data_IF_105911995860
#
_entry.id   IF_105911995860
#
_cell.length_a   1.000
_cell.length_b   1.000
_cell.length_c   1.000
_cell.angle_alpha   90.00
_cell.angle_beta   90.00
_cell.angle_gamma   90.00
#
_symmetry.space_group_name_H-M   'P 1'
#
loop_
_entity.id
_entity.type
_entity.pdbx_description
1 polymer ?
#
# COMPACT_ATOMS: atom_id res chain seq x y z
N UNK A 1 9.32 -42.38 10.79
CA UNK A 1 8.30 -42.36 11.44
C UNK A 1 7.55 -40.70 11.21
N UNK A 2 6.11 -40.96 11.38
CA UNK A 2 5.06 -39.73 11.30
C UNK A 2 5.37 -38.70 12.53
N UNK A 3 6.13 -36.90 12.68
CA UNK A 3 5.49 -36.29 13.73
C UNK A 3 4.37 -35.73 13.43
N UNK A 4 3.98 -35.22 14.48
CA UNK A 4 2.86 -34.05 14.23
C UNK A 4 3.21 -33.16 14.75
N UNK A 5 2.85 -31.95 14.07
CA UNK A 5 3.00 -30.40 14.04
C UNK A 5 1.36 -30.02 14.56
N UNK A 6 1.62 -28.91 15.87
CA UNK A 6 0.72 -28.48 15.96
C UNK A 6 0.59 -26.89 15.62
N UNK A 7 -0.38 -26.36 14.67
CA UNK A 7 -0.35 -24.78 13.85
C UNK A 7 -1.67 -24.27 14.56
N UNK A 8 -1.96 -23.34 14.93
CA UNK A 8 -2.52 -22.27 15.52
C UNK A 8 -2.96 -20.87 14.51
N UNK A 9 -4.40 -20.91 14.45
CA UNK A 9 -4.58 -19.57 13.59
C UNK A 9 -5.92 -19.21 14.58
N UNK A 10 -5.78 -17.61 14.62
CA UNK A 10 -6.97 -16.89 15.34
C UNK A 10 -6.96 -18.10 16.62
N UNK A 11 -8.11 -18.64 16.41
CA UNK A 11 -9.18 -19.35 17.81
C UNK A 11 -8.60 -20.67 17.50
N UNK A 12 -8.43 -21.38 16.09
CA UNK A 12 -8.32 -22.76 15.82
C UNK A 12 -6.87 -22.89 15.74
N UNK A 13 -6.70 -24.50 16.72
CA UNK A 13 -5.61 -25.13 16.09
C UNK A 13 -5.89 -26.55 15.78
N UNK A 14 -4.91 -26.67 14.24
CA UNK A 14 -5.07 -27.64 13.69
C UNK A 14 -3.72 -28.30 13.67
N UNK A 15 -3.38 -29.98 13.85
CA UNK A 15 -2.54 -30.57 14.19
C UNK A 15 -2.50 -31.35 12.23
N UNK A 16 -1.07 -31.55 12.14
CA UNK A 16 -0.70 -32.08 10.86
C UNK A 16 0.27 -33.11 11.07
N UNK A 17 0.18 -34.25 10.38
CA UNK A 17 1.23 -35.01 10.09
C UNK A 17 2.40 -34.94 9.22
N UNK A 18 3.27 -34.88 9.54
CA UNK A 18 4.41 -34.65 8.50
C UNK A 18 5.47 -35.97 8.60
N UNK A 19 6.04 -35.89 7.41
CA UNK A 19 7.44 -37.14 7.44
C UNK A 19 8.28 -36.53 7.18
N UNK A 20 8.48 -35.39 7.04
CA UNK A 20 9.94 -34.49 7.01
C UNK A 20 9.78 -33.45 7.49
N UNK A 21 11.05 -32.35 7.79
CA UNK A 21 10.65 -31.10 8.40
C UNK A 21 9.99 -29.91 7.69
N UNK A 22 9.63 -30.06 6.71
CA UNK A 22 8.74 -29.26 5.63
C UNK A 22 6.92 -29.63 6.22
N UNK A 23 6.30 -28.32 5.76
CA UNK A 23 5.10 -28.01 5.14
C UNK A 23 4.50 -27.33 4.34
N UNK A 24 3.96 -27.83 3.48
CA UNK A 24 3.20 -26.78 1.76
C UNK A 24 2.44 -25.71 2.55
N UNK A 25 2.42 -24.84 1.67
CA UNK A 25 1.68 -23.69 1.53
C UNK A 25 0.15 -23.94 1.67
N UNK A 26 -0.32 -24.95 0.76
CA UNK A 26 -1.02 -25.40 -0.08
C UNK A 26 -1.80 -26.62 1.46
N UNK A 27 -1.09 -27.13 2.03
CA UNK A 27 -1.64 -28.46 3.15
C UNK A 27 -2.21 -27.42 4.43
N UNK A 28 -1.21 -26.16 4.93
CA UNK A 28 -2.00 -25.14 5.95
C UNK A 28 -3.00 -24.43 5.40
N UNK A 29 -3.38 -23.90 4.58
CA UNK A 29 -4.20 -23.36 3.01
C UNK A 29 -5.57 -24.38 3.61
N UNK A 30 -5.38 -25.25 3.15
CA UNK A 30 -6.28 -26.58 3.59
C UNK A 30 -7.26 -27.16 4.59
N UNK A 31 -6.24 -26.47 5.63
CA UNK A 31 -6.21 -27.16 6.41
C UNK A 31 -7.32 -26.05 7.54
N UNK A 32 -7.03 -24.68 7.50
CA UNK A 32 -7.59 -23.42 8.09
C UNK A 32 -8.71 -22.92 6.93
N UNK A 33 -8.83 -23.52 5.60
CA UNK A 33 -10.09 -23.54 4.31
C UNK A 33 -10.26 -21.99 4.10
N UNK A 34 -8.67 -21.73 3.44
CA UNK A 34 -7.85 -20.39 3.24
C UNK A 34 -8.00 -20.57 1.61
N UNK A 35 -8.42 -19.29 0.96
CA UNK A 35 -8.43 -19.38 -0.48
C UNK A 35 -7.16 -20.01 -0.99
N UNK A 36 -6.93 -19.93 -2.05
CA UNK A 36 -5.69 -20.45 -2.93
C UNK A 36 -4.78 -19.14 -2.74
N UNK A 37 -5.35 -18.03 -3.37
CA UNK A 37 -4.25 -17.14 -3.53
C UNK A 37 -4.23 -16.62 -2.21
N UNK A 38 -4.17 -17.05 -0.84
CA UNK A 38 -4.18 -16.72 0.13
C UNK A 38 -2.61 -16.32 0.79
N UNK A 39 -1.97 -15.36 0.63
CA UNK A 39 -0.98 -14.77 1.46
C UNK A 39 -0.55 -15.32 2.59
N UNK A 40 0.02 -16.56 3.30
CA UNK A 40 0.53 -17.17 4.80
C UNK A 40 1.62 -17.10 5.56
N UNK A 41 2.13 -16.51 6.35
CA UNK A 41 3.11 -17.20 6.98
C UNK A 41 2.85 -18.12 8.24
N UNK A 42 4.65 -18.50 8.62
CA UNK A 42 4.26 -19.70 9.00
C UNK A 42 5.16 -18.90 10.38
N UNK A 43 5.31 -19.12 11.72
CA UNK A 43 6.48 -18.96 12.60
C UNK A 43 6.05 -19.91 13.66
N UNK A 44 6.99 -19.86 14.55
CA UNK A 44 7.10 -20.48 16.16
C UNK A 44 7.85 -19.30 17.30
N UNK A 45 7.29 -19.68 18.17
CA UNK A 45 7.76 -19.05 19.44
C UNK A 45 9.42 -19.99 19.81
N UNK A 46 10.03 -18.97 20.11
CA UNK A 46 11.84 -19.52 20.40
C UNK A 46 12.25 -18.59 21.79
N UNK A 47 12.64 -18.68 22.98
CA UNK A 47 12.84 -17.52 24.23
C UNK A 47 12.20 -16.33 23.69
N UNK A 48 10.62 -16.56 24.22
CA UNK A 48 10.03 -15.32 24.09
C UNK A 48 10.15 -14.39 22.54
N UNK A 49 10.85 -15.15 21.70
CA UNK A 49 11.07 -14.52 19.95
C UNK A 49 9.69 -15.14 19.50
N UNK A 50 9.08 -14.42 18.24
CA UNK A 50 8.31 -14.93 16.99
C UNK A 50 9.10 -15.39 16.06
N UNK A 51 9.34 -16.44 15.64
CA UNK A 51 10.92 -16.49 14.16
C UNK A 51 9.81 -16.94 13.06
N UNK A 52 9.89 -16.28 12.07
CA UNK A 52 9.10 -16.94 10.88
C UNK A 52 10.20 -18.53 10.33
N UNK A 53 9.17 -19.16 10.10
CA UNK A 53 9.92 -20.23 9.64
C UNK A 53 10.21 -19.62 7.27
N UNK A 54 11.75 -20.44 7.32
CA UNK A 54 12.07 -20.10 6.28
C UNK A 54 11.51 -20.79 5.02
N UNK A 55 11.18 -20.04 3.73
CA UNK A 55 10.65 -21.01 2.66
C UNK A 55 11.27 -21.64 1.63
N UNK A 56 11.40 -22.83 1.48
CA UNK A 56 12.13 -23.15 0.03
C UNK A 56 12.33 -22.04 -1.16
N UNK A 57 12.55 -22.43 -1.96
CA UNK A 57 12.91 -21.60 -3.25
C UNK A 57 11.93 -21.18 -4.14
N UNK A 58 11.33 -22.39 -4.45
CA UNK A 58 10.32 -22.21 -5.07
C UNK A 58 8.83 -21.33 -4.00
N UNK A 59 9.38 -20.55 -3.08
CA UNK A 59 8.11 -20.28 -2.05
C UNK A 59 7.03 -21.62 -1.80
N UNK A 60 6.77 -22.38 -1.89
CA UNK A 60 5.68 -23.35 -1.88
C UNK A 60 5.45 -23.53 -0.33
N UNK A 61 6.96 -24.36 0.39
CA UNK A 61 6.85 -24.87 1.27
C UNK A 61 7.76 -23.86 2.56
N UNK A 62 7.17 -24.41 3.81
CA UNK A 62 7.83 -23.83 5.05
C UNK A 62 8.87 -24.77 5.52
N UNK A 63 10.10 -24.65 5.84
CA UNK A 63 11.37 -25.57 6.17
C UNK A 63 11.30 -25.34 7.50
N UNK A 64 10.92 -25.88 8.51
CA UNK A 64 10.50 -25.92 9.87
C UNK A 64 12.34 -26.70 10.42
N UNK A 65 12.65 -25.85 12.08
CA UNK A 65 13.84 -25.76 12.32
C UNK A 65 13.56 -27.39 12.96
N UNK A 66 15.06 -27.54 13.50
CA UNK A 66 15.38 -28.93 14.23
C UNK A 66 14.30 -28.97 15.79
N UNK A 67 14.00 -30.05 15.77
CA UNK A 67 12.94 -29.88 17.05
C UNK A 67 12.03 -29.35 17.19
N UNK A 68 11.23 -29.48 15.52
CA UNK A 68 9.68 -28.30 15.72
C UNK A 68 9.07 -29.04 16.32
N UNK A 69 8.87 -30.95 16.27
CA UNK A 69 7.68 -31.69 17.07
C UNK A 69 7.12 -30.95 18.44
N UNK A 70 8.38 -30.02 19.42
CA UNK A 70 8.21 -29.80 20.34
C UNK A 70 7.69 -28.28 20.81
N UNK A 71 7.81 -27.54 19.61
CA UNK A 71 7.13 -26.11 19.23
C UNK A 71 5.94 -25.90 18.75
N UNK A 72 5.42 -24.69 19.52
CA UNK A 72 4.00 -24.34 18.90
C UNK A 72 4.25 -23.12 17.50
N UNK A 73 3.41 -23.39 16.54
CA UNK A 73 3.34 -23.08 15.35
C UNK A 73 2.50 -21.97 15.02
N UNK A 74 2.50 -20.54 14.47
CA UNK A 74 1.17 -19.74 14.51
C UNK A 74 1.14 -19.55 13.13
N UNK A 75 0.25 -19.53 12.12
CA UNK A 75 -0.14 -19.01 10.78
C UNK A 75 -1.09 -17.82 11.19
N UNK A 76 -0.39 -16.61 9.99
CA UNK A 76 -1.04 -15.42 9.87
C UNK A 76 -1.28 -15.85 8.34
N UNK A 77 -2.51 -15.17 8.07
CA UNK A 77 -2.77 -14.95 6.34
C UNK A 77 -3.48 -13.48 6.60
N UNK A 78 -3.24 -12.88 5.14
CA UNK A 78 -4.00 -11.52 4.71
C UNK A 78 -5.46 -12.32 4.72
N UNK A 79 -6.01 -13.18 4.43
CA UNK A 79 -7.29 -13.82 4.09
C UNK A 79 -8.04 -14.68 5.21
N UNK A 80 -9.26 -14.21 6.13
CA UNK A 80 -9.63 -14.83 6.96
C UNK A 80 -10.35 -16.44 6.51
N UNK A 81 -10.15 -17.61 7.80
CA UNK A 81 -10.35 -18.43 7.35
C UNK A 81 -12.26 -18.34 6.83
N UNK A 82 -12.31 -19.42 5.52
CA UNK A 82 -13.83 -19.81 5.22
C UNK A 82 -14.33 -20.57 5.77
N UNK A 83 -16.20 -20.32 6.57
CA UNK A 83 -16.67 -21.15 7.13
C UNK A 83 -17.22 -21.62 6.22
N UNK A 84 -17.02 -23.48 6.38
CA UNK A 84 -17.52 -24.62 6.22
C UNK A 84 -19.25 -24.28 6.16
N UNK A 85 -19.81 -24.24 4.88
CA UNK A 85 -21.14 -24.26 4.13
C UNK A 85 -21.98 -25.04 5.36
N UNK A 86 -22.50 -25.22 6.49
CA UNK A 86 -23.41 -26.31 7.20
C UNK A 86 -24.66 -26.04 6.19
N UNK A 87 -25.33 -27.08 5.98
CA UNK A 87 -26.32 -27.23 5.23
C UNK A 87 -27.06 -26.64 6.34
N UNK A 88 -27.86 -25.68 5.27
CA UNK A 88 -29.19 -24.71 5.92
C UNK A 88 -30.37 -25.44 6.39
N UNK A 89 -30.48 -26.01 7.82
CA UNK A 89 -31.68 -25.73 8.52
C UNK A 89 -31.77 -24.90 9.81
N UNK A 90 -32.40 -23.70 9.94
CA UNK A 90 -33.18 -23.48 11.07
C UNK A 90 -33.31 -21.97 10.62
N UNK A 91 -35.01 -21.60 10.35
CA UNK A 91 -35.65 -20.66 10.78
C UNK A 91 -35.30 -19.70 11.58
N UNK A 92 -34.67 -18.68 11.69
CA UNK A 92 -34.33 -17.68 11.98
C UNK A 92 -34.30 -16.43 11.32
N UNK A 93 -35.06 -15.11 11.98
CA UNK A 93 -35.03 -13.59 11.37
C UNK A 93 -33.91 -13.20 10.67
N UNK A 94 -33.77 -13.42 9.23
CA UNK A 94 -32.86 -13.03 8.75
C UNK A 94 -31.98 -11.86 8.24
N UNK A 95 -31.03 -11.80 9.47
CA UNK A 95 -30.11 -11.13 9.63
C UNK A 95 -29.14 -10.50 8.01
N UNK A 96 -30.04 -8.93 8.22
CA UNK A 96 -29.84 -8.18 7.09
C UNK A 96 -28.83 -8.62 6.45
N UNK A 97 -29.08 -9.19 5.14
CA UNK A 97 -27.32 -9.51 4.15
C UNK A 97 -26.84 -8.61 4.13
N UNK A 98 -25.73 -8.44 4.82
CA UNK A 98 -24.12 -7.29 4.85
C UNK A 98 -24.00 -7.41 2.76
N UNK A 99 -24.56 -6.09 2.40
CA UNK A 99 -23.97 -6.14 1.01
C UNK A 99 -22.67 -6.21 0.49
N UNK A 100 -22.39 -7.55 0.41
CA UNK A 100 -21.11 -7.63 -0.42
C UNK A 100 -20.90 -6.17 -1.42
N UNK A 101 -19.98 -5.51 -1.17
CA UNK A 101 -19.39 -4.35 -2.09
C UNK A 101 -19.03 -5.17 -3.11
N UNK A 102 -19.25 -4.54 -4.43
CA UNK A 102 -19.80 -5.57 -5.98
C UNK A 102 -18.41 -5.58 -6.05
N UNK A 103 -17.05 -4.56 -5.50
CA UNK A 103 -16.02 -4.19 -5.97
C UNK A 103 -14.72 -5.45 -5.52
N UNK A 104 -15.22 -6.38 -4.91
CA UNK A 104 -13.64 -7.35 -4.11
C UNK A 104 -13.21 -8.34 -5.21
N UNK A 105 -13.85 -8.11 -6.61
CA UNK A 105 -13.21 -8.51 -7.66
C UNK A 105 -11.21 -8.47 -7.65
N UNK A 106 -10.30 -9.06 -7.04
CA UNK A 106 -9.12 -8.85 -7.49
C UNK A 106 -8.46 -8.82 -8.69
N UNK A 107 -8.58 -7.15 -9.16
CA UNK A 107 -8.13 -7.31 -9.90
C UNK A 107 -7.08 -7.49 -10.57
N UNK A 108 -6.57 -8.22 -11.51
CA UNK A 108 -4.70 -8.60 -11.85
C UNK A 108 -3.85 -7.25 -12.14
N UNK A 109 -2.91 -7.51 -11.37
CA UNK A 109 -1.98 -6.18 -11.84
C UNK A 109 -1.55 -6.20 -13.16
N UNK A 110 -1.78 -4.99 -14.43
CA UNK A 110 -0.78 -5.09 -15.65
C UNK A 110 0.49 -5.04 -14.93
N UNK A 111 1.54 -6.09 -15.39
CA UNK A 111 2.94 -6.00 -15.33
C UNK A 111 3.54 -5.22 -16.19
N UNK A 112 3.04 -4.87 -17.18
CA UNK A 112 3.66 -3.67 -18.38
C UNK A 112 3.37 -2.49 -17.71
N UNK A 113 2.44 -2.39 -17.12
CA UNK A 113 1.98 -0.64 -17.08
C UNK A 113 2.89 -0.79 -15.14
N UNK A 114 3.06 -1.80 -14.32
CA UNK A 114 4.07 -1.56 -13.41
C UNK A 114 5.29 -1.44 -13.46
N UNK A 115 5.40 -2.04 -14.55
CA UNK A 115 7.46 -2.16 -14.68
C UNK A 115 7.68 -0.62 -15.09
N UNK A 116 6.30 0.01 -16.38
CA UNK A 116 6.15 1.39 -16.81
C UNK A 116 6.80 2.33 -15.76
N UNK A 117 5.94 2.43 -14.78
CA UNK A 117 5.63 3.20 -13.57
C UNK A 117 7.20 2.82 -12.40
N UNK A 118 7.32 1.74 -12.23
CA UNK A 118 8.03 0.87 -11.05
C UNK A 118 9.44 2.15 -11.20
N UNK A 119 9.41 2.59 -12.21
CA UNK A 119 10.86 3.57 -12.24
C UNK A 119 10.75 4.85 -11.80
N UNK A 120 9.70 5.16 -11.44
CA UNK A 120 8.97 6.56 -10.45
C UNK A 120 8.55 6.19 -9.05
N UNK A 121 9.18 4.77 -8.57
CA UNK A 121 8.97 4.50 -6.70
C UNK A 121 10.15 5.06 -6.41
N UNK A 122 9.59 6.18 -5.69
CA UNK A 122 10.95 7.23 -5.34
C UNK A 122 10.68 7.27 -3.60
N UNK A 123 11.31 7.19 -2.85
CA UNK A 123 11.31 6.77 -1.51
C UNK A 123 12.72 8.15 -0.68
N UNK A 124 12.15 8.11 0.51
CA UNK A 124 12.98 8.79 1.47
C UNK A 124 12.68 8.36 2.79
N UNK A 125 13.95 8.30 3.17
CA UNK A 125 14.32 8.08 4.82
C UNK A 125 13.97 9.47 6.20
N UNK A 126 13.76 9.05 7.22
CA UNK A 126 13.58 10.05 8.02
C UNK A 126 14.88 9.40 8.81
N UNK A 127 16.17 10.34 9.52
CA UNK A 127 17.30 10.11 10.28
C UNK A 127 17.46 8.75 11.05
N UNK A 128 16.03 8.82 11.70
CA UNK A 128 15.86 7.85 13.04
C UNK A 128 15.21 6.59 12.77
N UNK A 129 14.86 6.04 11.32
CA UNK A 129 14.65 4.78 11.42
C UNK A 129 15.00 4.30 10.01
N UNK A 130 14.91 3.32 9.45
CA UNK A 130 14.89 2.50 8.14
C UNK A 130 13.73 2.26 7.60
N UNK A 131 12.78 3.11 7.76
CA UNK A 131 11.56 2.84 7.26
C UNK A 131 11.43 3.87 5.55
N UNK A 132 11.30 3.29 4.56
CA UNK A 132 10.76 4.21 3.09
C UNK A 132 9.99 5.02 3.07
N UNK A 133 9.50 5.98 3.09
CA UNK A 133 8.62 6.69 2.81
C UNK A 133 8.09 7.04 1.29
N UNK A 134 7.13 7.00 0.95
CA UNK A 134 6.83 7.14 -0.07
C UNK A 134 6.82 8.66 -0.87
N UNK A 135 7.65 9.17 -1.94
CA UNK A 135 7.44 10.34 -2.90
C UNK A 135 7.07 10.02 -3.99
N UNK A 136 6.27 10.88 -4.38
CA UNK A 136 5.73 10.80 -6.10
C UNK A 136 6.47 12.17 -6.57
N UNK A 137 6.88 11.80 -8.41
CA UNK A 137 7.09 13.19 -8.87
C UNK A 137 5.95 13.44 -9.48
N UNK A 138 6.27 14.92 -9.51
CA UNK A 138 5.51 15.65 -10.27
C UNK A 138 5.77 16.45 -11.56
N UNK A 139 6.79 16.73 -11.93
CA UNK A 139 7.58 17.29 -12.46
C UNK A 139 8.99 16.80 -12.60
N UNK A 140 10.11 16.86 -13.34
CA UNK A 140 10.94 16.79 -12.97
C UNK A 140 11.53 17.67 -11.68
N UNK A 141 11.58 18.75 -11.13
CA UNK A 141 11.72 19.20 -10.25
C UNK A 141 10.98 19.16 -9.03
N UNK A 142 9.72 18.73 -9.14
CA UNK A 142 8.57 18.83 -8.12
C UNK A 142 8.74 17.18 -7.78
N UNK A 143 8.22 16.97 -6.47
CA UNK A 143 7.63 15.95 -5.71
C UNK A 143 6.67 16.39 -4.78
N UNK A 144 5.76 15.24 -4.23
CA UNK A 144 5.06 15.50 -3.40
C UNK A 144 5.37 14.19 -2.25
N UNK A 145 5.14 14.71 -0.99
CA UNK A 145 4.73 13.68 -0.07
C UNK A 145 3.48 14.01 1.01
N UNK A 146 3.25 13.09 1.75
CA UNK A 146 2.33 13.19 2.66
C UNK A 146 2.45 14.70 4.30
N UNK A 147 1.98 14.79 4.74
CA UNK A 147 1.66 16.06 5.41
C UNK A 147 1.53 15.33 6.95
N UNK A 148 1.18 13.95 7.48
CA UNK A 148 1.09 13.57 8.65
C UNK A 148 2.15 12.65 9.42
N UNK A 149 1.95 12.06 10.58
CA UNK A 149 2.91 11.23 11.51
C UNK A 149 3.97 11.89 11.53
N UNK A 150 4.87 11.23 11.30
CA UNK A 150 6.10 11.81 11.25
C UNK A 150 6.47 13.00 10.51
N UNK A 151 6.24 13.02 9.47
CA UNK A 151 6.19 14.37 8.17
C UNK A 151 5.97 15.47 8.93
N UNK A 152 5.16 15.52 9.93
CA UNK A 152 4.34 16.84 10.25
C UNK A 152 5.50 17.38 10.83
N UNK A 153 6.83 17.12 11.21
CA UNK A 153 8.08 17.67 11.88
C UNK A 153 8.59 18.85 10.93
N UNK A 154 8.14 18.30 9.91
CA UNK A 154 9.06 19.29 8.63
C UNK A 154 8.70 20.30 7.99
N UNK A 155 9.66 21.06 8.27
CA UNK A 155 9.26 22.60 7.78
C UNK A 155 9.45 23.11 6.41
N UNK A 156 8.74 24.23 5.88
CA UNK A 156 9.83 24.61 4.58
C UNK A 156 11.18 25.32 4.67
N UNK A 157 11.67 25.08 3.95
CA UNK A 157 13.54 24.77 3.66
C UNK A 157 14.20 23.44 4.36
N UNK A 158 13.58 22.64 5.06
CA UNK A 158 13.60 21.19 5.68
C UNK A 158 14.26 20.37 4.08
N UNK A 159 15.57 20.20 4.49
CA UNK A 159 16.48 19.60 3.15
C UNK A 159 15.63 17.61 3.06
N UNK A 160 15.38 17.13 2.44
CA UNK A 160 14.76 15.70 2.19
C UNK A 160 15.58 15.17 0.76
N UNK A 161 16.21 13.91 0.95
CA UNK A 161 16.68 13.36 0.06
C UNK A 161 16.09 12.33 -0.80
N UNK A 162 15.86 12.37 -1.75
CA UNK A 162 14.75 11.35 -2.34
C UNK A 162 15.87 10.29 -2.87
N UNK A 163 15.41 9.00 -3.18
CA UNK A 163 16.32 8.15 -3.32
C UNK A 163 15.27 7.21 -4.60
N UNK A 164 15.75 6.46 -5.60
CA UNK A 164 14.62 5.67 -6.40
C UNK A 164 15.03 4.22 -6.27
N UNK A 165 13.86 3.59 -6.10
CA UNK A 165 13.91 2.13 -5.48
C UNK A 165 14.91 1.58 -6.84
N UNK A 166 14.39 1.62 -8.08
CA UNK A 166 14.71 0.87 -9.35
C UNK A 166 16.59 0.89 -9.43
N UNK A 167 16.57 2.52 -9.54
CA UNK A 167 17.89 2.96 -9.82
C UNK A 167 18.40 3.79 -8.24
N UNK A 168 19.91 2.27 -8.00
CA UNK A 168 20.27 2.93 -6.60
C UNK A 168 21.05 3.86 -6.81
N UNK A 169 21.45 4.46 -8.02
CA UNK A 169 22.65 5.46 -8.14
C UNK A 169 21.64 6.72 -7.81
N UNK A 170 20.53 7.01 -8.39
CA UNK A 170 19.74 8.38 -7.77
C UNK A 170 19.74 8.85 -6.76
N UNK A 171 20.06 9.56 -6.16
CA UNK A 171 19.80 10.35 -5.26
C UNK A 171 19.95 11.97 -5.03
N UNK A 172 18.36 12.53 -5.19
CA UNK A 172 18.03 13.82 -5.38
C UNK A 172 18.40 14.75 -3.91
N UNK A 173 19.47 15.45 -3.92
CA UNK A 173 18.36 16.36 -2.48
C UNK A 173 17.48 17.38 -3.22
N UNK A 174 16.32 17.60 -2.08
CA UNK A 174 15.38 18.62 -2.29
C UNK A 174 14.84 19.26 -1.06
N UNK A 175 14.13 20.49 -0.86
CA UNK A 175 13.73 21.11 -0.26
C UNK A 175 12.38 21.30 0.10
N UNK A 176 11.73 21.46 0.96
CA UNK A 176 10.39 21.51 1.53
C UNK A 176 10.06 22.85 0.90
N UNK A 177 9.15 23.19 -0.01
CA UNK A 177 9.07 24.34 -0.80
C UNK A 177 7.95 24.63 -0.57
N UNK A 178 6.62 24.01 -0.30
CA UNK A 178 5.08 24.21 0.70
C UNK A 178 4.55 22.98 1.25
N UNK A 179 3.48 23.36 1.81
CA UNK A 179 3.04 22.18 2.79
C UNK A 179 1.36 23.04 2.57
N UNK A 180 0.87 22.29 2.17
CA UNK A 180 -1.00 22.19 1.91
C UNK A 180 -1.66 21.34 3.17
N UNK A 181 -1.82 21.92 4.26
CA UNK A 181 -2.77 21.56 5.28
C UNK A 181 -3.98 20.47 5.19
N UNK A 182 -4.76 20.98 4.05
CA UNK A 182 -6.01 20.67 3.30
C UNK A 182 -5.84 19.53 3.08
N UNK A 183 -4.69 19.48 2.79
CA UNK A 183 -4.37 18.25 1.72
C UNK A 183 -3.53 17.20 2.27
N UNK A 184 -2.61 17.94 3.23
CA UNK A 184 -2.17 16.47 4.00
C UNK A 184 -0.51 16.61 3.06
N UNK A 185 -0.31 17.15 2.80
CA UNK A 185 1.00 17.17 1.51
C UNK A 185 1.68 18.13 1.72
N UNK A 186 3.27 17.97 1.49
CA UNK A 186 4.27 18.49 1.25
C UNK A 186 4.64 18.60 -0.07
N UNK A 187 5.36 19.64 -0.47
CA UNK A 187 5.59 19.68 -2.03
C UNK A 187 7.39 20.31 -1.73
N UNK A 188 8.31 19.41 -2.25
CA UNK A 188 9.25 18.87 -2.46
C UNK A 188 10.12 19.69 -3.55
N UNK A 189 10.97 20.48 -3.41
CA UNK A 189 11.87 21.07 -4.96
C UNK A 189 13.38 20.54 -5.22
N UNK A 190 13.66 19.79 -6.02
CA UNK A 190 14.39 19.59 -6.21
C UNK A 190 16.04 20.74 -6.61
N UNK A 191 17.10 20.14 -6.25
CA UNK A 191 18.18 21.31 -6.52
C UNK A 191 18.64 20.24 -7.23
N UNK A 192 19.58 20.92 -9.00
CA UNK A 192 20.53 20.20 -9.45
C UNK A 192 19.64 19.19 -10.49
N UNK A 193 19.62 17.58 -10.22
CA UNK A 193 19.06 16.61 -10.09
C UNK A 193 17.70 16.97 -10.79
N UNK A 194 17.13 16.04 -11.98
CA UNK A 194 15.53 15.67 -12.02
C UNK A 194 15.40 14.25 -11.28
N UNK A 195 14.05 15.02 -10.44
CA UNK A 195 13.57 13.60 -9.69
C UNK A 195 13.00 12.66 -11.06
N UNK A 196 12.29 12.83 -12.12
CA UNK A 196 11.89 12.16 -13.74
C UNK A 196 12.04 13.35 -14.49
N UNK A 197 12.15 11.75 -16.16
CA UNK A 197 12.05 12.46 -17.03
C UNK A 197 10.85 13.30 -17.55
N UNK A 198 9.71 13.42 -17.22
CA UNK A 198 8.10 13.49 -17.61
C UNK A 198 7.78 14.40 -16.35
N UNK A 199 6.80 15.35 -17.14
CA UNK A 199 6.02 16.28 -16.51
C UNK A 199 4.45 15.26 -15.96
N UNK A 200 4.15 14.75 -14.99
CA UNK A 200 2.92 14.12 -14.19
C UNK A 200 2.11 15.32 -14.55
N UNK A 201 1.90 16.16 -13.99
CA UNK A 201 0.94 17.13 -12.87
C UNK A 201 0.30 17.96 -14.49
N UNK A 202 0.85 18.19 -15.28
CA UNK A 202 0.18 18.41 -16.55
C UNK A 202 -0.76 17.49 -17.49
N UNK A 203 -0.30 16.60 -17.39
CA UNK A 203 -0.96 15.38 -17.96
C UNK A 203 -2.09 14.50 -17.32
N UNK A 204 -2.31 15.28 -15.86
CA UNK A 204 -2.80 14.32 -15.07
C UNK A 204 -4.46 14.66 -15.11
N UNK A 205 -5.40 14.06 -15.24
CA UNK A 205 -6.89 13.75 -15.07
C UNK A 205 -7.45 13.69 -13.99
N UNK A 206 -8.30 14.24 -13.92
CA UNK A 206 -9.36 13.98 -12.31
C UNK A 206 -9.62 12.37 -11.89
N UNK A 207 -9.50 11.81 -10.66
CA UNK A 207 -10.12 10.32 -10.54
C UNK A 207 -11.44 10.11 -10.83
N UNK A 208 -12.04 9.47 -11.37
CA UNK A 208 -13.80 9.11 -12.19
C UNK A 208 -13.81 8.13 -11.29
N UNK A 209 -15.22 8.63 -10.80
CA UNK A 209 -16.12 6.67 -10.53
C UNK A 209 -15.96 5.75 -11.28
N UNK A 210 -15.29 4.69 -10.88
CA UNK A 210 -15.48 3.30 -11.81
C UNK A 210 -14.07 3.49 -12.47
N UNK A 211 -12.70 4.46 -12.66
CA UNK A 211 -12.00 4.57 -13.00
C UNK A 211 -10.76 3.40 -12.55
N UNK A 212 -10.33 2.71 -13.43
CA UNK A 212 -9.09 1.40 -12.55
C UNK A 212 -7.71 2.39 -12.06
N UNK A 213 -7.11 1.87 -11.34
CA UNK A 213 -5.72 2.53 -11.22
C UNK A 213 -4.81 1.30 -9.87
N UNK A 214 -3.50 2.05 -10.51
CA UNK A 214 -2.89 0.46 -9.51
C UNK A 214 -2.16 1.82 -8.87
N UNK A 215 -1.98 1.43 -7.28
CA UNK A 215 -1.70 2.17 -6.35
C UNK A 215 0.15 2.15 -5.75
N UNK A 216 1.13 2.50 -5.96
CA UNK A 216 1.94 2.36 -5.73
C UNK A 216 2.59 2.91 -4.57
N UNK A 217 3.13 2.14 -3.68
CA UNK A 217 4.18 2.68 -2.42
C UNK A 217 4.88 1.61 -2.25
N UNK A 218 5.09 2.15 -0.32
CA UNK A 218 6.32 1.25 0.55
C UNK A 218 5.71 1.07 1.50
N UNK A 219 5.22 -0.45 1.70
CA UNK A 219 4.53 -1.31 2.41
C UNK A 219 5.44 -1.29 3.87
N UNK A 220 5.19 -1.27 5.24
CA UNK A 220 6.07 -1.87 6.28
C UNK A 220 5.24 -2.73 6.92
N UNK A 221 5.61 -3.86 6.28
CA UNK A 221 5.50 -5.29 6.64
C UNK A 221 6.45 -5.96 7.71
N UNK A 222 5.97 -6.33 8.95
CA UNK A 222 7.04 -6.87 9.70
C UNK A 222 7.96 -5.74 10.54
N UNK A 223 7.59 -4.46 11.03
CA UNK A 223 7.87 -3.36 11.35
C UNK A 223 9.66 -2.96 11.72
N UNK A 224 9.90 -3.37 10.48
CA UNK A 224 11.48 -3.34 9.92
C UNK A 224 11.82 -2.91 8.83
N UNK A 225 10.71 -3.52 8.13
CA UNK A 225 11.43 -3.63 5.99
C UNK A 225 9.91 -3.01 5.37
N UNK A 226 10.59 -1.86 4.57
CA UNK A 226 9.67 -1.31 4.03
C UNK A 226 10.12 -2.35 2.61
N UNK A 227 8.83 -2.58 1.71
CA UNK A 227 8.69 -3.22 0.38
C UNK A 227 7.86 -2.03 -0.50
N UNK A 228 8.64 -2.02 -1.42
CA UNK A 228 7.39 -1.45 -2.60
C UNK A 228 6.41 -2.47 -2.76
N UNK A 229 5.52 -1.67 -3.02
CA UNK A 229 3.64 -2.63 -3.01
C UNK A 229 3.10 -1.77 -4.44
N UNK A 230 2.56 -2.70 -5.09
CA UNK A 230 1.42 -2.30 -5.94
C UNK A 230 0.38 -3.01 -5.82
N UNK A 231 -0.66 -2.29 -5.70
CA UNK A 231 -2.41 -3.14 -5.26
C UNK A 231 -3.37 -2.38 -6.53
N UNK A 232 -3.67 -3.09 -7.31
CA UNK A 232 -4.90 -2.63 -8.01
C UNK A 232 -6.22 -2.35 -7.20
N UNK A 233 -7.27 -0.94 -8.03
CA UNK A 233 -7.90 -0.75 -7.35
C UNK A 233 -8.99 0.02 -8.55
N UNK A 234 -10.83 0.28 -7.81
CA UNK A 234 -11.10 1.54 -8.40
C UNK A 234 -11.11 2.23 -7.69
N UNK A 235 -11.64 3.45 -8.06
CA UNK A 235 -12.37 4.76 -7.81
C UNK A 235 -13.99 4.31 -7.58
N UNK A 236 -14.25 4.08 -5.96
CA UNK A 236 -15.16 3.97 -5.98
C UNK A 236 -16.67 5.23 -5.61
N UNK A 237 -16.01 6.28 -5.08
CA UNK A 237 -16.69 7.47 -4.83
C UNK A 237 -16.19 8.89 -5.49
N UNK A 238 -16.67 9.52 -6.12
CA UNK A 238 -16.20 10.64 -5.94
C UNK A 238 -16.15 11.80 -5.49
N UNK A 239 -15.48 12.84 -4.88
CA UNK A 239 -14.97 14.05 -4.00
C UNK A 239 -16.39 13.62 -2.91
N UNK A 240 -15.38 13.06 -1.69
CA UNK A 240 -15.82 12.67 -0.21
C UNK A 240 -15.69 14.65 0.39
N UNK A 241 -16.31 15.09 1.36
CA UNK A 241 -15.98 16.24 2.16
C UNK A 241 -14.46 15.85 2.32
N UNK A 242 -13.60 17.18 1.96
CA UNK A 242 -12.32 17.49 1.82
C UNK A 242 -11.98 16.92 0.25
N UNK A 243 -12.67 17.12 -0.84
CA UNK A 243 -11.66 17.19 -2.14
C UNK A 243 -10.91 15.88 -2.27
N UNK A 244 -11.59 14.93 -1.48
CA UNK A 244 -10.98 13.54 -1.43
C UNK A 244 -11.65 12.48 -2.07
N UNK A 245 -11.25 11.43 -2.93
CA UNK A 245 -11.28 10.42 -3.80
C UNK A 245 -11.39 8.88 -2.73
N UNK A 246 -12.26 8.16 -3.00
CA UNK A 246 -11.86 7.09 -1.98
C UNK A 246 -12.27 6.13 -3.17
N UNK A 247 -10.63 4.99 -3.14
CA UNK A 247 -10.36 4.48 -3.88
C UNK A 247 -10.73 2.54 -3.12
N UNK A 248 -10.92 1.52 -3.90
CA UNK A 248 -11.39 0.18 -3.35
C UNK A 248 -10.16 -0.49 -2.98
N UNK A 249 -9.09 0.20 -3.10
CA UNK A 249 -7.67 -1.00 -2.93
C UNK A 249 -7.27 -0.73 -1.61
N UNK A 250 -7.24 -1.85 -1.07
CA UNK A 250 -6.56 -2.25 0.82
C UNK A 250 -5.21 -0.83 0.74
N UNK A 251 -4.79 -0.56 2.23
CA UNK A 251 -3.74 0.81 2.88
C UNK A 251 -3.54 -0.51 3.66
N UNK A 252 -1.88 0.13 3.54
CA UNK A 252 -1.03 -0.62 4.23
C UNK A 252 -0.15 0.26 5.33
N UNK A 253 0.49 0.19 6.54
CA UNK A 253 1.04 1.35 7.12
C UNK A 253 2.63 1.34 6.08
N UNK A 254 2.73 2.95 6.07
CA UNK A 254 3.80 3.24 5.36
C UNK A 254 3.22 3.30 3.66
N UNK A 255 2.45 3.36 3.26
CA UNK A 255 1.96 3.41 1.89
C UNK A 255 1.67 5.01 1.45
N UNK A 256 1.47 5.69 2.63
CA UNK A 256 0.85 7.19 2.63
C UNK A 256 2.75 7.98 1.79
N UNK A 257 1.56 8.52 0.56
CA UNK A 257 2.42 9.59 -0.20
C UNK A 257 2.30 8.71 -0.95
N UNK A 258 1.92 7.50 -1.40
CA UNK A 258 2.32 6.60 -2.51
C UNK A 258 1.28 7.18 -3.77
N UNK A 259 1.92 6.96 -4.86
CA UNK A 259 1.11 7.15 -6.46
C UNK A 259 0.04 6.73 -6.96
N UNK A 260 -1.36 7.04 -7.00
CA UNK A 260 -1.78 6.27 -7.97
C UNK A 260 -1.91 6.83 -8.98
N UNK A 261 -1.99 5.51 -9.85
CA UNK A 261 -1.37 5.46 -11.85
C UNK A 261 -2.67 5.02 -12.15
N UNK A 262 -3.41 5.69 -13.66
CA UNK A 262 -4.52 5.11 -14.20
C UNK A 262 -3.86 4.03 -14.95
N UNK A 263 -4.76 3.04 -15.85
CA UNK A 263 -4.68 1.87 -16.92
C UNK A 263 -3.92 2.40 -17.69
N UNK A 264 -3.37 3.39 -18.10
CA UNK A 264 -2.90 4.49 -19.05
C UNK A 264 -1.84 4.77 -18.52
N UNK A 265 -1.04 4.72 -17.24
CA UNK A 265 0.13 5.09 -17.26
C UNK A 265 -0.24 6.63 -15.92
N UNK A 266 -1.29 7.41 -16.64
CA UNK A 266 -1.13 8.60 -15.81
C UNK A 266 -1.19 8.50 -13.97
N UNK A 267 -0.46 9.77 -13.50
CA UNK A 267 -0.41 9.79 -12.35
C UNK A 267 -1.56 11.17 -12.20
N UNK A 268 -3.01 10.08 -11.24
CA UNK A 268 -3.95 10.26 -11.14
C UNK A 268 -4.59 11.19 -9.68
N UNK A 269 -3.75 10.78 -8.92
CA UNK A 269 -3.66 11.05 -7.45
C UNK A 269 -2.49 10.46 -6.37
N UNK A 270 -2.43 11.06 -5.41
CA UNK A 270 -1.48 10.50 -4.57
C UNK A 270 -2.56 9.79 -2.82
N UNK A 271 -1.79 8.82 -2.87
CA UNK A 271 -2.39 8.14 -1.35
C UNK A 271 -2.15 8.95 -0.06
N UNK A 272 -2.56 9.45 0.84
CA UNK A 272 -2.56 9.90 1.92
C UNK A 272 -3.28 9.38 3.21
N UNK A 273 -3.77 8.39 2.92
CA UNK A 273 -4.12 7.31 4.28
C UNK A 273 -5.68 6.45 4.02
N UNK A 274 -6.08 6.12 5.30
CA UNK A 274 -7.11 5.12 4.93
C UNK A 274 -8.55 5.71 5.21
N UNK A 275 -9.35 5.64 4.92
CA UNK A 275 -10.75 6.52 5.17
C UNK A 275 -11.32 5.52 6.44
N UNK A 276 -11.07 6.13 7.38
CA UNK A 276 -11.90 5.49 8.84
C UNK A 276 -13.21 5.64 8.68
N UNK A 277 -13.96 4.48 8.03
CA UNK A 277 -15.21 4.18 7.89
C UNK A 277 -15.98 4.50 9.54
N UNK A 278 -17.05 5.43 9.45
CA UNK A 278 -17.46 5.75 11.24
C UNK A 278 -18.01 4.98 11.55
N UNK A 279 -18.56 3.84 11.24
CA UNK A 279 -19.66 3.18 10.96
C UNK A 279 -19.48 1.66 11.50
N UNK A 280 -18.18 1.02 11.34
CA UNK A 280 -17.79 -0.31 12.12
C UNK A 280 -17.75 0.17 13.67
N UNK A 281 -18.08 -0.18 14.83
CA UNK A 281 -17.73 -0.67 16.44
C UNK A 281 -17.34 -2.01 16.21
N UNK A 282 -16.49 -2.25 17.12
CA UNK A 282 -16.03 -3.57 17.68
C UNK A 282 -16.85 -3.86 17.96
N UNK A 283 -16.63 -5.31 18.89
CA UNK A 283 -17.78 -6.07 19.69
C UNK A 283 -17.94 -5.22 21.14
N UNK A 284 -16.93 -3.85 21.49
CA UNK A 284 -17.20 -3.56 22.43
C UNK A 284 -17.62 -2.00 22.67
N UNK A 285 -18.00 -1.34 21.32
CA UNK A 285 -18.66 -0.45 21.12
C UNK A 285 -18.01 0.78 20.42
N UNK A 286 -16.17 0.24 20.46
CA UNK A 286 -15.33 1.34 20.24
C UNK A 286 -15.47 1.01 18.58
N UNK A 287 -15.14 2.80 18.26
CA UNK A 287 -14.91 2.65 16.38
C UNK A 287 -14.04 1.67 16.25
N UNK A 288 -14.19 0.60 15.64
CA UNK A 288 -13.17 -0.45 15.18
C UNK A 288 -12.18 0.50 14.25
N UNK A 289 -10.64 0.22 14.66
CA UNK A 289 -9.51 0.16 14.26
C UNK A 289 -9.68 -0.03 12.85
N UNK A 290 -9.52 0.66 11.74
CA UNK A 290 -9.52 -0.31 10.51
C UNK A 290 -8.47 -1.23 10.48
N UNK A 291 -8.82 -2.58 10.52
CA UNK A 291 -8.20 -3.58 10.53
C UNK A 291 -7.45 -3.19 9.33
N UNK A 292 -6.52 -3.82 8.30
CA UNK A 292 -5.87 -3.81 7.33
C UNK A 292 -6.65 -4.07 6.40
N UNK A 293 -7.07 -3.08 5.65
CA UNK A 293 -8.50 -3.17 4.36
C UNK A 293 -9.15 -1.91 4.33
N UNK A 294 -9.48 -1.00 4.86
CA UNK A 294 -9.56 0.04 4.67
C UNK A 294 -9.56 0.87 3.44
N UNK A 295 -10.53 1.24 3.25
CA UNK A 295 -10.42 1.98 1.33
C UNK A 295 -9.31 3.12 1.31
N UNK A 296 -8.51 3.13 0.50
CA UNK A 296 -7.36 4.03 0.24
C UNK A 296 -8.49 5.58 0.31
N UNK A 297 -7.77 6.29 0.61
CA UNK A 297 -7.48 7.90 0.30
C UNK A 297 -6.56 8.32 -0.53
N UNK A 298 -7.28 9.29 -1.37
CA UNK A 298 -6.54 9.37 -2.39
C UNK A 298 -6.83 10.85 -3.13
N UNK A 299 -5.61 12.08 -3.11
CA UNK A 299 -5.94 13.22 -3.36
C UNK A 299 -5.74 13.13 -4.91
N UNK A 300 -6.40 14.03 -5.94
CA UNK A 300 -5.99 14.72 -7.11
C UNK A 300 -4.65 15.02 -7.61
N UNK A 301 -4.06 14.60 -8.29
CA UNK A 301 -2.93 15.39 -8.58
C UNK A 301 -3.27 17.11 -9.09
N UNK A 302 -4.45 16.87 -9.85
CA UNK A 302 -5.07 17.96 -10.70
C UNK A 302 -5.38 19.39 -8.77
N UNK A 303 -5.59 18.74 -8.41
CA UNK A 303 -6.14 19.19 -6.98
C UNK A 303 -4.77 20.36 -6.81
N UNK A 304 -3.69 19.60 -6.27
CA UNK A 304 -2.49 20.06 -6.25
C UNK A 304 -1.58 20.54 -6.95
N UNK A 305 -2.32 20.85 -8.44
CA UNK A 305 -1.43 21.76 -9.26
C UNK A 305 -2.35 23.20 -9.20
N UNK A 306 -3.93 22.85 -8.84
CA UNK A 306 -4.11 24.45 -8.77
C UNK A 306 -3.48 25.30 -7.66
N UNK A 307 -2.59 24.53 -6.63
CA UNK A 307 -1.70 25.24 -5.51
C UNK A 307 -0.79 25.09 -5.54
N UNK A 308 0.28 24.90 -6.78
CA UNK A 308 1.67 25.02 -6.64
C UNK A 308 1.57 25.68 -8.22
N UNK A 309 0.84 26.18 -8.64
CA UNK A 309 1.26 27.62 -10.15
C UNK A 309 2.39 28.47 -10.07
N UNK A 310 2.38 28.78 -8.83
CA UNK A 310 3.19 29.66 -8.41
C UNK A 310 4.79 29.36 -8.51
N UNK A 311 4.97 28.19 -8.50
CA UNK A 311 6.11 26.59 -8.82
C UNK A 311 6.58 25.97 -9.70
N UNK A 312 5.34 26.49 -10.69
CA UNK A 312 6.00 25.99 -11.94
C UNK A 312 6.60 27.31 -12.74
N UNK A 313 7.30 26.61 -13.94
CA UNK A 313 8.26 27.26 -14.61
C UNK A 313 6.81 28.31 -15.35
N UNK A 314 7.15 29.83 -15.42
CA UNK A 314 6.21 30.23 -16.16
C UNK A 314 6.78 30.05 -17.40
N UNK A 315 5.07 29.64 -18.36
CA UNK A 315 5.34 29.62 -19.76
C UNK A 315 6.69 30.55 -20.48
N UNK A 316 7.90 30.51 -20.83
CA UNK A 316 8.60 31.44 -21.88
C UNK A 316 7.71 32.31 -21.97
N UNK A 317 7.19 33.58 -22.56
CA UNK A 317 6.76 34.22 -23.08
C UNK A 317 7.07 34.16 -24.40
N UNK A 318 6.39 33.62 -25.19
CA UNK A 318 7.05 32.94 -26.77
C UNK A 318 6.92 34.33 -27.25
N UNK A 319 8.09 34.16 -27.78
CA UNK A 319 9.23 35.48 -28.37
C UNK A 319 8.25 36.30 -29.07
N UNK A 320 7.94 37.32 -28.66
CA UNK A 320 7.33 38.48 -29.53
C UNK A 320 8.29 38.93 -30.48
N UNK A 321 8.48 37.74 -31.70
CA UNK A 321 9.15 38.33 -32.95
C UNK A 321 8.34 39.12 -33.26
N UNK A 322 8.40 40.52 -33.21
CA UNK A 322 9.08 41.48 -34.08
C UNK A 322 8.09 41.51 -35.50
N UNK A 323 6.96 41.53 -35.18
CA UNK A 323 6.64 42.54 -36.43
C UNK A 323 7.36 44.28 -37.03
N UNK A 324 8.51 43.59 -37.59
CA UNK A 324 9.17 45.37 -37.91
C UNK A 324 9.52 44.43 -39.37
N UNK A 325 8.82 44.35 -40.04
CA UNK A 325 9.18 44.96 -41.34
C UNK A 325 8.08 45.46 -42.54
#
# INVERSE_FOLDING_TARGET
MAQEIRIKMMDKDIAFELTDNRITKNSIKAGFLLEDDAVISLSYEKNAHQICCQMNEAGTSFLLPDEWSSMQFSVESDKAPSRPATPADIEGPNPKKRKLDPYSEQLAVNGDLAASIGRYALYYNVKRDNYKRCAIPLTPRLAATFHHGENKSIKIGDEIVIHSWLDKNLKVATRAVKIMEEYDTIILQADGEHLSDKDFITSSGYPQKGMKYLLMGFSIIHEKTSHLLLSSGIIATEVTRRLRYTGSSGTFKGDSGGGCWSEDGHLIGMQIGVEKVPHTKDTNGRPASPASGGRCCIIAIRDILGHIQDLMPMPADSDADSWSE
#
